data_IF_746493905614
#
_entry.id   IF_746493905614
#
_cell.length_a   1.000
_cell.length_b   1.000
_cell.length_c   1.000
_cell.angle_alpha   90.00
_cell.angle_beta   90.00
_cell.angle_gamma   90.00
#
_symmetry.space_group_name_H-M   'P 1'
#
loop_
_entity.id
_entity.type
_entity.pdbx_description
1 polymer ?
#
# COMPACT_ATOMS: atom_id res chain seq x y z
N UNK A 1 0.14 -14.34 13.16
CA UNK A 1 -0.15 -13.55 11.94
C UNK A 1 -0.67 -14.18 10.71
N UNK A 2 -1.26 -14.11 9.51
CA UNK A 2 -1.88 -14.94 8.88
C UNK A 2 -0.79 -15.72 7.90
N UNK A 3 -0.29 -16.79 8.56
CA UNK A 3 0.52 -17.86 8.10
C UNK A 3 -0.23 -18.80 7.96
N UNK A 4 -0.97 -19.20 6.87
CA UNK A 4 -0.79 -20.93 6.89
C UNK A 4 -0.01 -21.34 7.90
N UNK A 5 -0.31 -21.66 9.09
CA UNK A 5 0.66 -22.70 10.28
C UNK A 5 0.37 -24.29 9.04
N UNK A 6 1.28 -24.66 8.12
CA UNK A 6 1.27 -25.79 7.45
C UNK A 6 0.28 -25.93 6.38
N UNK A 7 -0.01 -24.81 5.36
CA UNK A 7 -0.42 -25.23 3.88
C UNK A 7 -1.58 -25.25 4.27
N UNK A 8 -2.66 -25.08 5.44
CA UNK A 8 -3.90 -24.76 4.54
C UNK A 8 -4.53 -23.40 4.51
N UNK A 9 -5.61 -23.49 3.85
CA UNK A 9 -6.16 -22.07 3.42
C UNK A 9 -6.26 -21.13 4.93
N UNK A 10 -6.35 -20.33 4.57
CA UNK A 10 -6.45 -19.12 5.41
C UNK A 10 -7.67 -19.48 5.97
N UNK A 11 -7.89 -19.35 7.32
CA UNK A 11 -9.05 -19.32 8.35
C UNK A 11 -10.25 -19.32 8.03
N UNK A 12 -10.06 -17.67 7.95
CA UNK A 12 -10.43 -16.30 8.00
C UNK A 12 -10.63 -16.10 6.55
N UNK A 13 -12.15 -16.37 6.07
CA UNK A 13 -12.25 -15.88 5.10
C UNK A 13 -12.77 -14.10 4.31
N UNK A 14 -11.91 -13.94 3.67
CA UNK A 14 -12.43 -12.17 3.21
C UNK A 14 -12.79 -11.78 1.55
N UNK A 15 -13.73 -10.87 1.56
CA UNK A 15 -13.97 -10.22 0.06
C UNK A 15 -14.56 -8.88 -0.15
N UNK A 16 -14.21 -8.83 -1.24
CA UNK A 16 -15.24 -7.39 -1.73
C UNK A 16 -16.54 -7.26 -1.52
N UNK A 17 -17.51 -6.25 -1.17
CA UNK A 17 -18.54 -6.71 -0.94
C UNK A 17 -19.37 -5.69 -2.72
N UNK A 18 -20.51 -6.35 -2.92
CA UNK A 18 -21.18 -5.91 -3.78
C UNK A 18 -22.27 -4.33 -3.49
N UNK A 19 -21.74 -3.32 -4.39
CA UNK A 19 -22.15 -1.68 -4.05
C UNK A 19 -23.90 -1.74 -3.67
N UNK A 20 -24.53 -2.54 -3.70
CA UNK A 20 -25.85 -2.37 -2.94
C UNK A 20 -26.22 -3.66 -2.40
N UNK A 21 -26.24 -3.31 -0.90
CA UNK A 21 -26.63 -4.25 -0.12
C UNK A 21 -28.01 -4.04 0.87
N UNK A 22 -28.76 -5.24 -0.11
CA UNK A 22 -30.64 -5.22 0.61
C UNK A 22 -30.40 -5.77 1.97
N UNK A 23 -29.63 -6.87 1.69
CA UNK A 23 -30.08 -7.77 3.10
C UNK A 23 -27.97 -7.73 3.82
N UNK A 24 -27.99 -6.88 4.63
CA UNK A 24 -26.60 -7.15 5.88
C UNK A 24 -25.99 -8.53 6.34
N UNK A 25 -26.78 -9.05 6.63
CA UNK A 25 -26.46 -10.38 6.88
C UNK A 25 -26.56 -11.59 6.17
N UNK A 26 -26.54 -11.34 4.81
CA UNK A 26 -26.08 -12.35 3.83
C UNK A 26 -24.67 -12.16 3.26
N UNK A 27 -23.78 -12.84 2.51
CA UNK A 27 -22.73 -12.70 2.09
C UNK A 27 -21.97 -11.38 1.32
N UNK A 28 -23.06 -10.80 0.74
CA UNK A 28 -23.15 -9.69 -0.39
C UNK A 28 -21.38 -9.92 -0.92
N UNK A 29 -21.18 -10.99 -1.49
CA UNK A 29 -19.93 -10.99 -2.43
C UNK A 29 -20.14 -10.52 -3.98
N UNK A 30 -18.97 -9.90 -4.73
CA UNK A 30 -19.31 -9.33 -5.70
C UNK A 30 -19.89 -10.78 -7.03
N UNK A 31 -19.99 -9.88 -7.80
CA UNK A 31 -19.99 -10.94 -8.81
C UNK A 31 -19.64 -10.81 -10.82
N UNK A 32 -18.39 -11.20 -10.72
CA UNK A 32 -17.77 -12.21 -10.30
C UNK A 32 -17.07 -12.04 -8.89
N UNK A 33 -16.70 -13.22 -7.91
CA UNK A 33 -16.20 -12.87 -6.58
C UNK A 33 -14.97 -12.52 -6.69
N UNK A 34 -14.49 -11.44 -6.08
CA UNK A 34 -13.45 -11.13 -5.64
C UNK A 34 -12.56 -10.95 -4.25
N UNK A 35 -12.09 -11.94 -4.28
CA UNK A 35 -11.26 -12.78 -3.39
C UNK A 35 -10.45 -11.07 -2.33
N UNK A 36 -10.27 -11.28 -0.80
CA UNK A 36 -9.18 -10.42 -0.33
C UNK A 36 -7.87 -11.14 0.10
N UNK A 37 -6.50 -11.60 -0.46
CA UNK A 37 -5.44 -11.72 0.19
C UNK A 37 -5.03 -11.06 1.21
N UNK A 38 -4.77 -12.29 2.62
CA UNK A 38 -4.53 -11.97 3.98
C UNK A 38 -3.35 -10.57 3.89
N UNK A 39 -2.29 -10.72 3.15
CA UNK A 39 -1.73 -9.23 2.62
C UNK A 39 -2.09 -7.91 2.57
N UNK A 40 -3.29 -7.81 1.85
CA UNK A 40 -3.55 -6.71 1.52
C UNK A 40 -4.67 -6.44 3.09
N UNK A 41 -5.26 -7.57 3.61
CA UNK A 41 -5.55 -6.72 5.33
C UNK A 41 -4.25 -6.67 6.22
N UNK A 42 -3.51 -6.87 6.20
CA UNK A 42 -2.21 -6.70 6.50
C UNK A 42 -1.44 -5.17 6.13
N UNK A 43 -1.81 -4.49 5.09
CA UNK A 43 -1.85 -3.47 4.76
C UNK A 43 -2.93 -2.04 5.10
N UNK A 44 -3.94 -2.45 5.58
CA UNK A 44 -5.06 -1.86 6.43
C UNK A 44 -4.48 -1.82 7.92
N UNK A 45 -3.79 -2.44 8.06
CA UNK A 45 -2.77 -2.99 9.56
C UNK A 45 -4.21 -3.90 10.28
N UNK A 46 -5.18 -4.97 9.81
CA UNK A 46 -6.06 -5.69 10.01
C UNK A 46 -5.27 -7.15 10.45
N UNK A 47 -5.50 -7.53 12.08
CA UNK A 47 -4.43 -8.65 11.92
C UNK A 47 -5.62 -9.68 11.91
N UNK A 48 -5.39 -11.04 11.64
CA UNK A 48 -5.90 -12.27 12.13
C UNK A 48 -5.67 -13.62 13.02
N UNK A 49 -6.28 -13.94 13.18
CA UNK A 49 -5.03 -15.45 13.86
C UNK A 49 -6.60 -16.29 14.15
N UNK A 50 -6.26 -17.66 14.12
CA UNK A 50 -6.88 -18.94 14.08
C UNK A 50 -6.60 -19.51 15.77
N UNK A 51 -7.56 -19.69 16.86
CA UNK A 51 -7.06 -20.29 18.00
C UNK A 51 -8.18 -20.64 18.44
N UNK A 52 -7.88 -22.42 18.53
CA UNK A 52 -9.46 -23.64 18.72
C UNK A 52 -9.50 -22.98 20.25
N UNK A 53 -11.10 -22.27 20.63
CA UNK A 53 -11.20 -22.59 21.59
C UNK A 53 -11.06 -23.71 23.20
N UNK A 54 -10.33 -23.61 23.84
CA UNK A 54 -9.89 -24.55 24.78
C UNK A 54 -10.96 -24.95 25.85
N UNK A 55 -11.79 -24.22 25.97
CA UNK A 55 -12.80 -24.26 27.09
C UNK A 55 -13.76 -23.24 27.71
N UNK A 56 -14.14 -23.49 29.13
CA UNK A 56 -14.74 -21.77 28.86
C UNK A 56 -14.48 -21.09 29.60
N UNK A 57 -14.38 -19.72 29.05
CA UNK A 57 -14.00 -18.30 29.84
C UNK A 57 -14.30 -17.57 30.82
N UNK A 58 -13.60 -16.92 31.40
CA UNK A 58 -14.30 -16.13 32.40
C UNK A 58 -15.37 -15.07 31.86
N UNK A 59 -16.40 -14.52 32.33
CA UNK A 59 -17.20 -13.43 31.80
C UNK A 59 -16.46 -12.30 31.69
N UNK A 60 -15.70 -11.76 32.85
CA UNK A 60 -14.62 -10.95 32.80
C UNK A 60 -13.42 -10.74 33.49
N UNK A 61 -12.56 -10.55 33.21
CA UNK A 61 -11.54 -10.50 34.00
C UNK A 61 -10.18 -9.32 34.22
N UNK A 62 -9.36 -9.09 34.88
CA UNK A 62 -8.52 -7.82 35.09
C UNK A 62 -6.90 -8.40 35.31
N UNK A 63 -6.01 -8.99 34.99
CA UNK A 63 -5.89 -8.89 33.26
C UNK A 63 -6.65 -10.56 33.43
N UNK A 64 -6.98 -10.82 31.95
CA UNK A 64 -7.21 -12.00 31.50
C UNK A 64 -6.53 -13.16 32.02
N UNK A 65 -6.68 -13.83 32.86
CA UNK A 65 -6.35 -15.40 32.66
C UNK A 65 -7.16 -16.62 32.70
N UNK A 66 -6.89 -17.71 32.40
CA UNK A 66 -8.07 -18.75 31.81
C UNK A 66 -8.01 -19.10 33.36
N UNK A 67 -9.17 -20.12 33.75
CA UNK A 67 -9.63 -20.78 34.96
C UNK A 67 -8.12 -21.97 34.54
N UNK A 68 -7.83 -22.34 36.07
CA UNK A 68 -6.85 -22.80 36.14
C UNK A 68 -6.78 -24.29 35.14
N UNK A 69 -5.63 -24.43 34.64
CA UNK A 69 -6.35 -25.61 33.39
C UNK A 69 -6.00 -25.53 32.25
N UNK A 70 -6.48 -24.44 31.46
CA UNK A 70 -6.71 -24.15 30.41
C UNK A 70 -5.17 -23.53 30.17
N UNK A 71 -4.85 -23.98 28.71
CA UNK A 71 -3.36 -23.28 28.07
C UNK A 71 -3.38 -22.75 26.92
N UNK A 72 -4.67 -21.85 26.73
CA UNK A 72 -4.45 -20.88 25.54
C UNK A 72 -2.63 -20.10 24.93
N UNK A 73 -1.74 -20.87 25.12
CA UNK A 73 -0.17 -20.06 24.95
C UNK A 73 -0.65 -18.80 23.69
N UNK A 74 -1.56 -19.44 22.61
CA UNK A 74 -1.54 -18.46 21.43
C UNK A 74 -2.24 -16.78 21.50
N UNK A 75 -3.27 -17.89 22.52
CA UNK A 75 -3.83 -16.07 22.95
C UNK A 75 -3.11 -15.35 24.11
N UNK A 76 -2.51 -15.95 24.96
CA UNK A 76 -1.38 -15.67 26.22
C UNK A 76 -0.25 -15.10 25.48
N UNK A 77 0.22 -15.47 23.82
CA UNK A 77 1.14 -14.75 23.55
C UNK A 77 0.72 -12.92 23.05
N UNK A 78 -0.41 -13.30 22.43
CA UNK A 78 -0.80 -12.13 21.74
C UNK A 78 -0.93 -11.42 22.48
N UNK A 79 -1.76 -11.42 23.46
CA UNK A 79 -2.56 -10.48 24.99
C UNK A 79 -1.41 -9.63 25.40
N UNK A 80 -0.05 -10.49 26.19
CA UNK A 80 0.81 -10.28 26.53
C UNK A 80 1.96 -9.36 25.70
N UNK A 81 1.99 -9.16 23.98
CA UNK A 81 2.78 -8.93 23.04
C UNK A 81 2.17 -7.53 22.56
N UNK A 82 0.48 -7.43 23.21
CA UNK A 82 0.01 -6.02 23.00
C UNK A 82 -0.24 -5.79 23.62
N UNK A 83 -0.48 -5.46 25.28
CA UNK A 83 -0.62 -5.32 25.99
C UNK A 83 -1.79 -5.84 26.85
N UNK A 84 -2.65 -6.42 26.04
CA UNK A 84 -4.24 -6.48 26.47
C UNK A 84 -4.11 -7.62 28.14
N UNK A 85 -4.58 -6.05 28.88
CA UNK A 85 -4.83 -6.38 30.47
C UNK A 85 -6.21 -6.39 30.84
N UNK A 86 -7.10 -6.36 29.71
CA UNK A 86 -8.71 -6.46 30.13
C UNK A 86 -9.46 -7.33 29.44
N UNK A 87 -10.04 -8.04 29.41
CA UNK A 87 -11.31 -8.98 28.76
C UNK A 87 -12.01 -9.30 29.33
N UNK A 88 -13.83 -9.02 28.25
CA UNK A 88 -14.95 -9.39 28.60
C UNK A 88 -15.44 -10.50 27.49
N UNK A 89 -16.46 -11.30 28.40
CA UNK A 89 -17.56 -12.01 27.06
C UNK A 89 -18.91 -11.09 26.81
N UNK A 90 -19.10 -11.33 25.43
CA UNK A 90 -20.32 -10.37 24.90
C UNK A 90 -21.39 -11.66 24.25
N UNK A 91 -22.44 -12.07 24.43
CA UNK A 91 -23.04 -13.24 23.23
C UNK A 91 -23.89 -12.43 23.00
N UNK A 92 -24.24 -11.93 21.63
CA UNK A 92 -25.06 -11.50 20.68
C UNK A 92 -26.39 -12.82 20.05
N UNK A 93 -27.20 -12.62 20.89
CA UNK A 93 -28.20 -12.94 20.57
C UNK A 93 -29.74 -12.34 21.30
N UNK A 94 -30.84 -12.42 20.16
CA UNK A 94 -31.74 -11.75 20.63
C UNK A 94 -32.32 -12.01 21.61
N UNK A 95 -32.24 -13.30 22.32
CA UNK A 95 -32.15 -13.84 24.00
C UNK A 95 -30.68 -13.19 25.19
N UNK A 96 -29.67 -13.09 24.77
CA UNK A 96 -28.78 -12.80 25.96
C UNK A 96 -28.63 -11.21 25.62
N UNK A 97 -29.02 -10.42 24.50
CA UNK A 97 -28.51 -9.16 24.63
C UNK A 97 -29.21 -7.71 24.75
N UNK A 98 -28.85 -7.24 25.84
CA UNK A 98 -29.93 -6.20 25.83
C UNK A 98 -30.08 -4.98 24.90
N UNK A 99 -31.27 -4.63 25.07
CA UNK A 99 -31.81 -3.51 23.61
C UNK A 99 -30.87 -4.68 22.37
N UNK A 100 -31.25 -5.74 21.78
CA UNK A 100 -30.53 -6.43 20.78
C UNK A 100 -30.43 -5.33 19.70
N UNK A 101 -31.57 -4.78 19.49
CA UNK A 101 -31.92 -4.12 17.37
C UNK A 101 -31.73 -2.94 17.56
N UNK A 102 -31.29 -2.31 18.50
CA UNK A 102 -30.58 -0.69 18.68
C UNK A 102 -28.97 -1.12 18.61
N UNK A 103 -28.78 -1.89 19.24
CA UNK A 103 -27.06 -2.57 19.92
C UNK A 103 -26.62 -3.13 17.94
N UNK A 104 -27.21 -3.86 17.83
CA UNK A 104 -27.09 -4.30 16.19
C UNK A 104 -26.90 -3.48 15.29
N UNK A 105 -27.65 -2.52 15.20
CA UNK A 105 -28.08 -1.07 14.81
C UNK A 105 -26.48 -0.28 14.33
N UNK A 106 -26.01 -0.10 16.06
CA UNK A 106 -25.12 0.54 16.39
C UNK A 106 -23.73 0.30 16.17
N UNK A 107 -23.81 -0.90 16.11
CA UNK A 107 -22.22 -1.89 15.77
C UNK A 107 -22.73 -1.87 13.84
N UNK A 108 -23.37 -2.07 13.35
CA UNK A 108 -23.97 -2.29 11.87
C UNK A 108 -23.69 -0.14 11.07
N UNK A 109 -23.78 0.41 12.24
CA UNK A 109 -23.19 1.81 11.51
C UNK A 109 -21.81 2.02 11.36
N UNK A 110 -21.45 2.26 10.04
CA UNK A 110 -19.58 2.62 10.20
C UNK A 110 -18.88 3.56 11.17
N UNK A 111 -17.79 2.97 11.96
CA UNK A 111 -17.45 4.37 12.48
C UNK A 111 -16.00 3.45 12.86
N UNK A 112 -15.32 4.43 13.85
CA UNK A 112 -14.14 4.16 13.81
C UNK A 112 -14.14 4.26 15.55
N UNK A 113 -12.93 3.58 16.04
CA UNK A 113 -12.38 3.32 17.65
C UNK A 113 -11.14 4.29 17.44
N UNK A 114 -11.01 4.83 18.65
CA UNK A 114 -9.74 5.12 19.15
C UNK A 114 -8.80 4.47 20.41
N UNK A 115 -9.15 3.32 20.11
CA UNK A 115 -8.33 2.09 20.54
C UNK A 115 -8.30 1.28 19.34
N UNK A 116 -7.60 -0.42 19.55
CA UNK A 116 -7.68 -1.72 18.76
C UNK A 116 -8.85 -1.32 19.42
N UNK A 117 -9.87 -2.52 18.34
CA UNK A 117 -10.97 -3.52 18.25
C UNK A 117 -10.56 -4.74 18.25
N UNK A 118 -10.35 -5.52 19.48
CA UNK A 118 -10.27 -7.03 19.52
C UNK A 118 -11.19 -7.52 19.59
N UNK A 119 -11.71 -9.06 19.06
CA UNK A 119 -12.41 -10.03 19.16
C UNK A 119 -12.24 -10.93 19.04
N UNK A 120 -12.50 -12.30 19.68
CA UNK A 120 -11.62 -13.33 19.32
C UNK A 120 -13.45 -14.28 19.47
N UNK A 121 -13.52 -14.83 18.52
CA UNK A 121 -15.02 -15.87 18.54
C UNK A 121 -15.03 -16.92 18.82
N UNK A 122 -15.87 -17.20 20.33
CA UNK A 122 -15.66 -18.14 21.20
C UNK A 122 -16.29 -19.33 20.11
N UNK A 123 -18.03 -18.96 19.62
CA UNK A 123 -19.14 -19.91 19.24
C UNK A 123 -19.58 -19.08 18.77
N UNK A 124 -20.09 -19.55 17.39
CA UNK A 124 -20.76 -18.39 16.41
C UNK A 124 -20.20 -18.79 15.12
N UNK A 125 -20.42 -17.07 14.50
CA UNK A 125 -20.37 -16.52 13.49
C UNK A 125 -20.93 -15.02 13.13
N UNK A 126 -19.90 -14.74 12.77
CA UNK A 126 -20.46 -13.00 11.97
C UNK A 126 -19.18 -12.16 10.53
N UNK A 127 -19.60 -10.91 10.28
CA UNK A 127 -19.29 -10.51 9.67
C UNK A 127 -18.35 -9.12 10.67
N UNK A 128 -16.97 -8.70 10.04
CA UNK A 128 -16.54 -7.84 9.97
C UNK A 128 -16.51 -6.89 8.47
N UNK A 129 -16.81 -5.85 8.43
CA UNK A 129 -16.33 -4.93 7.50
C UNK A 129 -15.34 -4.10 7.82
N UNK A 130 -14.75 -3.63 6.30
CA UNK A 130 -13.50 -2.67 6.91
C UNK A 130 -13.37 -1.75 5.32
N UNK A 131 -12.84 -0.59 5.15
CA UNK A 131 -12.97 0.18 4.28
C UNK A 131 -11.59 -0.37 3.83
N UNK A 132 -10.95 -0.51 2.37
CA UNK A 132 -10.14 -0.32 1.80
C UNK A 132 -8.93 0.72 1.94
N UNK A 133 -7.64 1.25 1.23
CA UNK A 133 -7.51 2.31 0.62
C UNK A 133 -8.18 3.44 -0.43
N UNK A 134 -8.60 2.77 -1.24
CA UNK A 134 -9.91 3.59 -1.68
C UNK A 134 -11.46 3.39 -1.39
N UNK A 135 -11.71 3.55 -0.61
CA UNK A 135 -13.42 3.22 0.90
C UNK A 135 -13.65 2.30 -0.03
N UNK A 136 -13.55 1.26 -0.50
CA UNK A 136 -14.62 -0.14 -0.67
C UNK A 136 -14.66 -1.24 0.29
N UNK A 137 -15.76 -1.45 0.38
CA UNK A 137 -16.24 -2.11 1.63
C UNK A 137 -15.50 -4.09 1.58
N UNK A 138 -14.65 -4.28 2.17
CA UNK A 138 -14.07 -5.63 2.42
C UNK A 138 -14.46 -6.37 3.61
N UNK A 139 -15.54 -7.37 3.44
CA UNK A 139 -16.23 -8.48 4.33
C UNK A 139 -15.35 -9.30 4.96
N UNK A 140 -15.10 -10.00 5.76
CA UNK A 140 -14.40 -11.05 6.89
C UNK A 140 -15.41 -11.48 7.41
N UNK A 141 -15.45 -13.07 7.07
CA UNK A 141 -16.12 -13.74 8.04
C UNK A 141 -15.54 -14.52 9.13
N UNK A 142 -15.55 -14.40 10.31
CA UNK A 142 -15.59 -14.70 11.41
C UNK A 142 -16.12 -15.70 12.26
N UNK A 143 -15.38 -17.32 12.39
CA UNK A 143 -16.07 -18.22 12.93
C UNK A 143 -15.73 -18.78 14.12
N UNK A 144 -16.40 -19.62 15.12
CA UNK A 144 -15.49 -19.80 15.97
C UNK A 144 -13.94 -20.53 16.36
N UNK A 145 -12.99 -19.54 16.57
CA UNK A 145 -11.63 -20.29 16.77
C UNK A 145 -10.72 -18.39 16.13
N UNK A 146 -11.89 -17.84 15.34
CA UNK A 146 -11.09 -16.79 14.80
C UNK A 146 -11.10 -15.37 16.13
N UNK A 147 -9.60 -14.66 15.70
CA UNK A 147 -9.20 -13.46 16.58
C UNK A 147 -8.96 -12.90 15.45
N UNK A 148 -9.66 -11.68 15.58
CA UNK A 148 -9.38 -10.04 14.55
C UNK A 148 -8.95 -9.09 15.83
N UNK A 149 -7.89 -8.40 15.29
CA UNK A 149 -7.39 -7.11 15.70
C UNK A 149 -7.57 -6.10 14.39
N UNK A 150 -8.67 -5.05 14.63
CA UNK A 150 -9.25 -3.78 14.01
C UNK A 150 -7.99 -2.82 14.58
N UNK A 151 -7.15 -1.97 13.75
CA UNK A 151 -6.25 -1.02 14.25
C UNK A 151 -6.97 0.26 14.68
N UNK A 152 -6.74 1.23 15.64
CA UNK A 152 -7.26 2.18 15.80
C UNK A 152 -7.81 3.02 14.77
N UNK A 153 -8.43 4.00 14.19
CA UNK A 153 -8.72 4.71 13.29
C UNK A 153 -9.09 4.17 12.07
N UNK A 154 -9.04 2.79 12.36
CA UNK A 154 -9.97 2.50 10.61
C UNK A 154 -11.63 2.39 10.69
N UNK A 155 -11.92 2.36 9.17
CA UNK A 155 -13.56 2.65 9.26
C UNK A 155 -14.08 1.29 9.29
N UNK A 156 -14.92 0.79 10.30
CA UNK A 156 -15.64 -0.76 10.01
C UNK A 156 -16.98 -0.65 10.68
N UNK A 157 -17.26 -1.75 10.31
CA UNK A 157 -19.12 -2.31 11.04
C UNK A 157 -19.10 -3.59 11.33
N UNK A 158 -19.75 -4.34 12.13
CA UNK A 158 -19.80 -5.31 12.19
C UNK A 158 -21.99 -5.96 12.30
N UNK A 159 -22.18 -6.73 11.67
CA UNK A 159 -22.94 -7.83 11.68
C UNK A 159 -22.97 -9.16 12.08
N UNK A 160 -24.29 -9.84 12.49
CA UNK A 160 -24.48 -10.88 12.93
C UNK A 160 -24.82 -11.39 10.49
N UNK A 161 -24.26 -12.77 10.89
CA UNK A 161 -24.64 -13.69 9.41
C UNK A 161 -25.93 -14.28 9.72
N UNK A 162 -26.63 -14.94 8.96
CA UNK A 162 -27.97 -15.88 8.93
C UNK A 162 -28.25 -16.34 10.13
N UNK A 163 -27.10 -16.82 10.80
CA UNK A 163 -27.15 -18.01 11.79
C UNK A 163 -27.51 -17.46 13.21
N UNK A 164 -27.23 -15.67 13.24
CA UNK A 164 -28.06 -14.64 13.84
C UNK A 164 -27.22 -14.89 15.70
N UNK A 165 -26.35 -15.87 15.45
CA UNK A 165 -25.72 -16.11 17.28
C UNK A 165 -23.80 -15.72 16.75
N UNK A 166 -23.20 -15.29 18.24
CA UNK A 166 -22.25 -14.92 18.08
C UNK A 166 -21.80 -14.82 19.56
N UNK A 167 -20.73 -15.59 20.19
CA UNK A 167 -20.18 -15.44 21.41
C UNK A 167 -18.83 -15.07 21.34
N UNK A 168 -18.41 -14.05 22.11
CA UNK A 168 -17.39 -13.26 21.59
C UNK A 168 -16.31 -12.76 23.00
N UNK A 169 -15.04 -12.55 22.89
CA UNK A 169 -14.25 -12.51 24.18
C UNK A 169 -13.32 -10.85 23.43
N UNK A 170 -13.87 -10.28 23.87
CA UNK A 170 -13.31 -8.53 23.69
C UNK A 170 -12.10 -8.06 24.65
N UNK A 171 -11.22 -7.92 23.87
CA UNK A 171 -9.82 -7.55 24.48
C UNK A 171 -9.46 -6.28 24.46
N UNK A 172 -8.44 -5.27 25.29
CA UNK A 172 -8.72 -4.19 25.71
C UNK A 172 -7.14 -3.77 26.30
N UNK A 173 -6.35 -2.78 25.79
CA UNK A 173 -5.54 -2.23 26.73
C UNK A 173 -6.11 -0.72 28.17
N UNK A 174 -6.04 -1.73 28.86
CA UNK A 174 -6.83 -0.76 30.54
C UNK A 174 -8.01 -1.15 29.62
N UNK A 175 -8.78 -0.44 30.83
CA UNK A 175 -10.61 -0.19 30.91
C UNK A 175 -11.27 0.47 29.43
N UNK A 176 -11.84 -0.38 28.95
CA UNK A 176 -12.34 -0.50 27.82
C UNK A 176 -13.54 0.85 27.84
N UNK A 177 -13.36 1.98 26.61
CA UNK A 177 -13.55 2.80 26.09
C UNK A 177 -14.56 2.09 25.06
N UNK A 178 -16.02 2.11 24.83
CA UNK A 178 -16.90 1.62 23.79
C UNK A 178 -17.35 2.64 23.00
N UNK A 179 -17.39 3.45 22.71
CA UNK A 179 -17.31 4.94 22.21
C UNK A 179 -17.10 4.92 20.88
N UNK A 180 -18.28 4.50 20.00
CA UNK A 180 -17.91 4.65 18.77
C UNK A 180 -18.12 5.84 18.00
N UNK A 181 -17.05 6.60 17.18
CA UNK A 181 -17.29 7.76 16.31
C UNK A 181 -17.64 7.43 14.91
N UNK A 182 -19.42 7.09 14.95
CA UNK A 182 -19.75 7.24 13.65
C UNK A 182 -18.97 7.98 12.10
N UNK A 183 -18.42 7.61 11.32
CA UNK A 183 -18.80 8.58 10.11
C UNK A 183 -19.73 9.43 9.68
N UNK A 184 -18.87 11.02 9.29
CA UNK A 184 -17.88 11.18 9.40
C UNK A 184 -16.95 11.61 10.53
N UNK A 185 -15.73 11.02 10.59
CA UNK A 185 -14.76 11.21 11.97
C UNK A 185 -13.24 11.71 11.24
N UNK A 186 -13.30 11.86 10.05
CA UNK A 186 -11.81 12.42 9.32
C UNK A 186 -10.77 13.22 10.39
N UNK A 187 -11.62 14.42 11.28
CA UNK A 187 -10.80 15.11 11.77
C UNK A 187 -10.46 14.54 13.02
N UNK A 188 -10.76 12.99 13.68
CA UNK A 188 -10.75 12.48 15.01
C UNK A 188 -8.60 12.21 14.44
N UNK A 189 -8.07 12.43 16.09
CA UNK A 189 -6.62 12.21 16.00
C UNK A 189 -6.14 10.37 15.10
N UNK A 190 -7.35 9.69 16.43
CA UNK A 190 -7.09 8.20 15.80
C UNK A 190 -6.91 7.84 13.63
N UNK A 191 -7.73 8.72 13.20
CA UNK A 191 -8.00 8.57 12.04
C UNK A 191 -6.90 9.46 10.93
N UNK A 192 -6.66 10.82 11.76
CA UNK A 192 -5.33 10.95 11.11
C UNK A 192 -4.05 9.93 11.59
N UNK A 193 -3.61 9.61 12.82
CA UNK A 193 -2.92 8.42 12.72
C UNK A 193 -2.82 7.33 11.83
N UNK A 194 -4.15 6.86 11.75
CA UNK A 194 -4.36 5.77 11.16
C UNK A 194 -3.57 6.10 9.38
N UNK A 195 -4.62 6.97 8.90
CA UNK A 195 -4.11 7.69 7.41
C UNK A 195 -2.69 7.79 7.28
N UNK A 196 -1.91 8.28 8.76
CA UNK A 196 -0.71 8.04 8.13
C UNK A 196 0.47 7.56 8.22
N UNK A 197 0.00 6.55 9.02
CA UNK A 197 0.21 4.99 8.86
C UNK A 197 0.20 3.85 7.96
N UNK A 198 -1.13 3.79 7.58
CA UNK A 198 -1.63 2.68 6.60
C UNK A 198 -2.04 3.39 6.04
N UNK A 199 -1.87 4.27 5.08
CA UNK A 199 -2.73 5.17 4.08
C UNK A 199 -1.25 5.07 2.98
N UNK A 200 0.07 5.64 3.88
CA UNK A 200 1.27 5.52 2.99
C UNK A 200 1.73 4.03 2.86
N UNK A 201 1.12 3.07 3.40
CA UNK A 201 1.80 1.65 3.16
C UNK A 201 0.99 1.44 2.01
N UNK A 202 0.01 1.35 2.09
CA UNK A 202 -1.15 0.90 0.89
C UNK A 202 -0.82 1.59 -0.31
N UNK A 203 -0.20 2.81 -0.48
CA UNK A 203 0.72 3.45 -1.20
C UNK A 203 1.58 3.26 -2.14
N UNK A 204 2.52 3.01 -1.00
CA UNK A 204 3.81 2.47 -1.07
C UNK A 204 3.54 0.74 -1.79
N UNK A 205 3.01 -0.11 -1.44
CA UNK A 205 2.71 -1.31 -1.75
C UNK A 205 1.70 -1.13 -3.18
N UNK A 206 1.20 -0.67 -3.62
CA UNK A 206 0.79 -0.04 -5.00
C UNK A 206 1.90 0.11 -5.66
N UNK A 207 2.55 1.23 -5.47
CA UNK A 207 3.71 1.41 -6.45
C UNK A 207 4.75 0.85 -6.89
N UNK A 208 4.98 -0.12 -5.31
CA UNK A 208 6.23 -1.00 -5.35
C UNK A 208 5.56 -1.83 -7.15
N UNK A 209 4.18 -2.42 -6.77
CA UNK A 209 3.36 -2.92 -8.15
C UNK A 209 3.68 -2.62 -9.67
N UNK A 210 3.09 -0.94 -9.45
CA UNK A 210 3.42 -0.22 -10.66
C UNK A 210 5.09 -0.14 -11.10
N UNK A 211 6.00 0.28 -10.24
CA UNK A 211 7.19 -0.24 -10.57
C UNK A 211 8.02 -1.22 -11.60
N UNK A 212 7.23 -2.34 -10.99
CA UNK A 212 7.82 -3.94 -10.98
C UNK A 212 6.88 -3.56 -12.61
N UNK A 213 5.56 -3.76 -13.01
CA UNK A 213 4.78 -3.93 -13.66
C UNK A 213 5.50 -2.60 -14.96
N UNK A 214 5.54 -1.32 -14.82
CA UNK A 214 6.64 -0.33 -16.03
C UNK A 214 7.30 -1.15 -16.84
N UNK A 215 8.67 -1.70 -15.59
CA UNK A 215 10.05 -2.04 -15.98
C UNK A 215 10.11 -3.29 -16.93
N UNK A 216 8.75 -4.12 -15.96
CA UNK A 216 8.87 -5.52 -17.10
C UNK A 216 8.37 -5.30 -18.50
N UNK A 217 7.22 -4.06 -18.66
CA UNK A 217 6.66 -4.07 -19.82
C UNK A 217 8.08 -3.36 -20.70
N UNK A 218 8.95 -2.28 -20.06
CA UNK A 218 10.27 -1.27 -20.95
C UNK A 218 10.76 -2.60 -21.41
N UNK A 219 11.29 -4.01 -20.59
CA UNK A 219 12.17 -5.33 -20.98
C UNK A 219 11.49 -5.55 -22.31
N UNK A 220 10.26 -5.90 -22.40
CA UNK A 220 9.54 -6.49 -23.02
C UNK A 220 9.43 -5.61 -24.68
N UNK A 221 9.82 -4.14 -24.22
CA UNK A 221 9.58 -3.41 -25.57
C UNK A 221 11.08 -3.05 -25.70
N UNK A 222 12.34 -3.67 -25.19
CA UNK A 222 13.40 -3.46 -25.49
C UNK A 222 14.47 -2.34 -24.94
N UNK A 223 13.73 -1.65 -24.35
CA UNK A 223 14.48 -0.29 -23.40
C UNK A 223 15.65 -0.56 -22.29
N UNK A 224 15.13 -1.45 -21.68
CA UNK A 224 15.28 -2.33 -20.32
C UNK A 224 15.99 -3.73 -20.63
N UNK A 225 16.90 -4.21 -21.30
CA UNK A 225 17.70 -5.14 -21.48
C UNK A 225 18.58 -5.87 -20.23
N UNK A 226 18.03 -6.92 -19.51
CA UNK A 226 18.78 -7.17 -18.96
C UNK A 226 18.60 -6.64 -16.92
N UNK A 227 20.14 -6.55 -16.76
CA UNK A 227 19.87 -5.95 -15.46
C UNK A 227 20.02 -4.11 -15.67
N UNK A 228 19.66 -3.42 -17.07
CA UNK A 228 19.69 -1.87 -17.27
C UNK A 228 18.40 -1.06 -16.97
N UNK A 229 18.71 0.20 -17.13
CA UNK A 229 17.50 0.95 -16.53
C UNK A 229 17.42 0.71 -15.06
N UNK A 230 16.26 1.94 -14.56
CA UNK A 230 16.11 1.88 -13.26
C UNK A 230 14.80 2.96 -12.98
N UNK A 231 14.50 2.36 -12.17
CA UNK A 231 13.04 3.43 -11.47
C UNK A 231 12.78 4.12 -10.27
N UNK A 232 12.29 5.02 -9.90
CA UNK A 232 12.22 5.77 -8.64
C UNK A 232 10.80 6.55 -8.78
N UNK A 233 10.40 6.30 -7.38
CA UNK A 233 8.85 7.58 -7.31
C UNK A 233 8.95 7.64 -5.55
N UNK A 234 8.48 8.61 -5.58
CA UNK A 234 8.02 9.26 -4.42
C UNK A 234 6.40 8.47 -3.61
N UNK A 235 6.88 8.30 -2.15
CA UNK A 235 5.44 7.76 -2.08
C UNK A 235 5.05 8.53 -1.03
N UNK A 236 3.93 9.18 -2.01
CA UNK A 236 2.83 10.38 -1.35
C UNK A 236 3.27 11.96 -2.13
N UNK A 237 2.53 12.88 -1.87
CA UNK A 237 2.86 14.15 -2.28
C UNK A 237 3.72 15.37 -2.06
N UNK A 238 4.42 14.62 -1.15
CA UNK A 238 5.13 15.96 0.09
C UNK A 238 6.88 15.56 -1.26
N UNK A 239 7.07 17.22 -1.16
CA UNK A 239 8.17 17.29 -2.01
C UNK A 239 9.79 16.65 -0.45
N UNK A 240 9.79 16.25 0.21
CA UNK A 240 10.37 15.52 1.23
C UNK A 240 9.92 13.97 0.95
N UNK A 241 8.87 13.90 0.60
CA UNK A 241 8.16 12.27 0.59
C UNK A 241 9.61 11.26 0.21
N UNK A 242 9.52 10.40 1.00
CA UNK A 242 10.03 8.98 0.85
C UNK A 242 10.05 8.46 -0.41
N UNK A 243 11.24 7.63 -1.14
CA UNK A 243 11.67 7.33 -2.39
C UNK A 243 11.63 5.97 -2.62
N UNK A 244 10.89 5.36 -3.33
CA UNK A 244 10.79 4.08 -3.48
C UNK A 244 11.83 3.89 -4.83
N UNK A 245 13.04 2.77 -4.44
CA UNK A 245 13.86 3.10 -6.19
C UNK A 245 14.53 1.60 -5.98
N UNK A 246 14.46 1.38 -7.35
CA UNK A 246 15.17 0.10 -7.66
C UNK A 246 16.51 -0.56 -7.47
N UNK A 247 16.56 -1.68 -7.19
CA UNK A 247 17.68 -2.75 -7.24
C UNK A 247 18.63 -2.07 -8.24
N UNK A 248 20.22 -2.31 -8.08
CA UNK A 248 20.94 -2.78 -8.95
C UNK A 248 21.23 -4.31 -9.53
N UNK A 249 22.06 -4.38 -10.75
CA UNK A 249 21.84 -5.91 -10.94
C UNK A 249 20.91 -7.06 -11.08
N UNK A 250 20.10 -6.82 -10.84
CA UNK A 250 18.42 -7.40 -11.14
C UNK A 250 17.87 -7.35 -12.20
N UNK A 251 17.71 -7.97 -13.27
CA UNK A 251 16.88 -8.89 -14.68
C UNK A 251 15.83 -8.01 -14.32
N UNK A 252 15.18 -7.09 -15.28
CA UNK A 252 13.75 -6.59 -15.03
C UNK A 252 12.77 -7.51 -15.01
N UNK A 253 12.83 -8.72 -15.77
CA UNK A 253 12.06 -9.23 -16.76
C UNK A 253 11.73 -10.48 -15.15
N UNK A 254 12.43 -10.43 -13.98
CA UNK A 254 12.96 -11.27 -12.77
C UNK A 254 12.33 -10.17 -11.25
N UNK A 255 12.58 -8.98 -11.94
CA UNK A 255 12.18 -7.66 -10.65
C UNK A 255 10.69 -8.40 -9.81
N UNK A 256 11.20 -8.44 -8.36
CA UNK A 256 10.00 -8.39 -7.58
C UNK A 256 9.62 -7.05 -6.82
N UNK A 257 8.25 -6.86 -6.37
CA UNK A 257 8.06 -6.01 -5.40
C UNK A 257 8.65 -5.50 -4.00
N UNK A 258 9.25 -6.86 -3.51
CA UNK A 258 10.05 -7.23 -2.23
C UNK A 258 11.52 -6.37 -2.41
N UNK A 259 11.83 -6.70 -3.96
CA UNK A 259 13.32 -6.07 -4.27
C UNK A 259 13.91 -4.46 -3.86
N UNK A 260 12.31 -3.74 -4.07
CA UNK A 260 12.56 -2.19 -4.14
C UNK A 260 12.93 -1.83 -2.73
N UNK A 261 13.83 -0.78 -2.79
CA UNK A 261 13.99 -0.41 -1.65
C UNK A 261 13.58 1.19 -1.23
N UNK A 262 13.53 1.18 -0.21
CA UNK A 262 12.31 2.42 0.61
C UNK A 262 14.03 3.77 1.16
N UNK A 263 14.12 4.70 0.54
CA UNK A 263 14.92 5.70 0.84
C UNK A 263 13.91 6.87 1.69
N UNK A 264 14.69 7.66 2.37
CA UNK A 264 14.97 8.85 2.70
C UNK A 264 14.13 9.75 1.70
N UNK A 265 13.53 10.99 1.65
CA UNK A 265 13.17 11.80 1.08
C UNK A 265 14.29 12.54 0.32
N UNK A 266 14.07 13.29 -0.79
CA UNK A 266 14.98 14.54 -1.15
C UNK A 266 15.58 15.56 -0.41
N UNK A 267 16.74 16.15 -0.09
CA UNK A 267 17.38 17.11 0.63
C UNK A 267 17.33 15.64 2.33
N UNK A 268 17.43 14.60 2.43
CA UNK A 268 17.48 14.06 3.77
C UNK A 268 18.53 12.90 3.69
N UNK A 269 19.88 13.47 2.86
CA UNK A 269 20.71 12.53 2.89
C UNK A 269 21.06 10.73 2.29
N UNK A 270 19.53 10.78 1.71
CA UNK A 270 19.39 9.06 0.77
C UNK A 270 19.64 8.55 1.73
N UNK A 271 19.67 8.46 2.97
CA UNK A 271 19.77 6.93 3.99
C UNK A 271 18.38 5.58 3.44
N UNK A 272 18.38 4.34 3.60
CA UNK A 272 17.90 3.42 3.73
C UNK A 272 16.67 3.48 4.77
N UNK A 273 15.49 3.56 4.21
CA UNK A 273 14.69 3.34 5.45
C UNK A 273 14.06 1.90 5.58
N UNK A 274 13.86 1.26 4.05
CA UNK A 274 13.72 -0.09 4.35
C UNK A 274 14.49 -0.59 3.02
N UNK A 275 15.18 -1.92 3.19
CA UNK A 275 15.60 -2.58 2.52
C UNK A 275 15.17 -3.88 2.02
N UNK A 276 15.65 -4.48 1.24
CA UNK A 276 15.14 -6.00 0.70
C UNK A 276 15.60 -7.07 1.25
N UNK A 277 15.10 -8.25 1.73
CA UNK A 277 15.58 -9.12 2.52
C UNK A 277 16.94 -9.77 1.73
N UNK A 278 16.84 -9.77 0.20
CA UNK A 278 18.01 -10.40 -0.19
C UNK A 278 19.38 -9.04 -0.40
N UNK A 279 20.47 -9.54 -0.06
CA UNK A 279 21.71 -8.72 -0.52
C UNK A 279 21.79 -8.26 -1.45
N UNK A 280 20.73 -7.08 -2.12
CA UNK A 280 21.10 -6.15 -2.87
C UNK A 280 22.01 -4.83 -2.72
N UNK A 281 22.06 -4.18 -3.70
CA UNK A 281 22.42 -2.83 -3.77
C UNK A 281 21.30 -1.68 -4.51
N UNK A 282 20.95 -0.67 -4.26
CA UNK A 282 20.82 0.71 -4.76
C UNK A 282 20.88 0.59 -6.38
N UNK A 283 20.64 0.84 -7.26
CA UNK A 283 21.26 1.71 -8.07
C UNK A 283 21.80 2.58 -8.09
N UNK A 284 22.77 2.78 -8.57
CA UNK A 284 23.69 3.82 -9.13
C UNK A 284 22.55 5.40 -9.29
N UNK A 285 21.84 4.94 -10.19
CA UNK A 285 20.86 6.06 -11.12
C UNK A 285 20.27 6.62 -9.77
N UNK A 286 20.11 6.58 -8.39
CA UNK A 286 19.36 6.89 -7.38
C UNK A 286 19.79 8.29 -7.01
N UNK A 287 21.07 8.05 -7.31
CA UNK A 287 21.88 9.81 -7.17
C UNK A 287 21.11 10.56 -7.99
N UNK A 288 21.10 10.82 -9.17
CA UNK A 288 20.27 11.13 -10.48
C UNK A 288 19.02 11.59 -10.28
N UNK A 289 18.46 10.95 -9.72
CA UNK A 289 16.99 10.26 -9.45
C UNK A 289 16.14 11.87 -8.52
N UNK A 290 17.45 11.66 -7.11
CA UNK A 290 17.59 12.32 -5.83
C UNK A 290 17.60 13.88 -6.45
N UNK A 291 18.48 14.03 -7.46
CA UNK A 291 18.81 15.60 -7.66
C UNK A 291 18.21 16.11 -8.68
N UNK A 292 16.94 15.46 -9.65
CA UNK A 292 16.20 15.30 -10.27
C UNK A 292 14.85 16.44 -9.45
N UNK A 293 14.97 14.84 -8.10
CA UNK A 293 13.31 15.30 -7.53
C UNK A 293 13.57 16.59 -6.70
N UNK A 294 15.26 17.28 -5.92
CA UNK A 294 15.41 18.17 -5.17
C UNK A 294 14.62 19.35 -6.40
N UNK A 295 15.83 19.12 -7.61
CA UNK A 295 15.35 20.30 -8.52
C UNK A 295 13.88 20.10 -9.18
N UNK A 296 13.10 19.09 -9.07
CA UNK A 296 11.92 19.18 -9.53
C UNK A 296 10.67 18.73 -8.62
N UNK A 297 9.95 19.46 -7.19
CA UNK A 297 8.83 19.14 -6.75
C UNK A 297 8.22 18.41 -7.63
N UNK A 298 7.52 18.90 -8.43
CA UNK A 298 6.57 18.46 -9.50
C UNK A 298 6.06 16.97 -9.94
N UNK A 299 7.66 16.80 -9.75
CA UNK A 299 7.88 15.38 -10.46
C UNK A 299 7.44 14.26 -9.35
N UNK A 300 6.63 13.16 -9.41
CA UNK A 300 7.08 11.83 -8.66
C UNK A 300 7.57 11.08 -9.39
N UNK A 301 7.53 10.43 -10.13
CA UNK A 301 8.57 9.15 -10.78
C UNK A 301 9.61 9.99 -12.02
N UNK A 302 10.61 9.07 -11.51
CA UNK A 302 11.56 9.07 -12.54
C UNK A 302 11.98 7.53 -13.24
N UNK A 303 12.01 7.80 -14.69
CA UNK A 303 12.62 6.13 -14.99
C UNK A 303 13.93 6.78 -15.86
N UNK A 304 15.30 5.55 -15.78
CA UNK A 304 15.74 5.68 -16.77
C UNK A 304 16.18 4.29 -17.78
N UNK A 305 16.36 4.73 -18.71
CA UNK A 305 15.92 3.60 -20.46
C UNK A 305 16.45 3.44 -21.34
N UNK A 306 17.30 2.73 -21.87
CA UNK A 306 18.64 2.71 -22.55
C UNK A 306 17.27 2.24 -24.34
N UNK A 307 16.68 3.11 -24.72
CA UNK A 307 15.82 2.88 -25.88
C UNK A 307 17.06 3.28 -26.95
N UNK A 308 17.05 2.62 -28.00
CA UNK A 308 18.02 2.81 -29.33
C UNK A 308 17.25 4.36 -29.79
N UNK A 309 16.26 4.18 -30.00
CA UNK A 309 15.80 5.27 -30.32
C UNK A 309 15.95 6.84 -29.88
N UNK A 310 15.94 6.80 -28.44
CA UNK A 310 16.91 7.63 -27.74
C UNK A 310 18.21 8.57 -28.14
N UNK A 311 18.98 7.09 -27.99
CA UNK A 311 20.45 7.38 -28.54
C UNK A 311 20.68 7.87 -30.12
N UNK A 312 19.71 7.23 -30.95
CA UNK A 312 20.25 7.85 -32.33
C UNK A 312 19.42 9.09 -32.44
N UNK A 313 18.33 9.31 -31.46
CA UNK A 313 17.83 10.62 -31.37
C UNK A 313 18.98 12.23 -30.75
N UNK A 314 19.34 11.57 -29.95
CA UNK A 314 20.17 12.27 -28.97
C UNK A 314 21.58 12.87 -30.22
N UNK A 315 21.91 11.56 -30.98
CA UNK A 315 23.05 11.77 -31.88
C UNK A 315 22.82 12.88 -33.31
N UNK A 316 21.52 13.15 -33.39
CA UNK A 316 21.71 13.83 -34.82
C UNK A 316 21.11 15.16 -34.17
N UNK A 317 21.38 15.98 -32.86
CA UNK A 317 21.23 17.47 -32.30
C UNK A 317 22.46 17.40 -31.29
N UNK A 318 22.79 18.67 -30.55
CA UNK A 318 23.81 19.07 -30.59
C UNK A 318 23.27 19.48 -28.83
N UNK A 319 22.02 20.11 -28.83
CA UNK A 319 21.81 20.47 -26.96
C UNK A 319 20.58 20.09 -26.65
N UNK A 320 19.79 20.63 -28.18
CA UNK A 320 18.26 20.25 -27.54
C UNK A 320 17.46 19.54 -29.01
N UNK A 321 16.87 18.22 -28.37
CA UNK A 321 15.68 17.93 -29.14
C UNK A 321 14.48 18.89 -29.71
N UNK A 322 14.26 18.60 -30.76
CA UNK A 322 12.66 19.78 -30.97
C UNK A 322 11.88 18.52 -31.70
N UNK A 323 10.75 18.82 -31.07
CA UNK A 323 9.48 17.80 -31.32
C UNK A 323 8.70 18.54 -32.07
N UNK A 324 7.86 18.31 -33.08
CA UNK A 324 6.88 19.89 -33.58
C UNK A 324 6.16 18.28 -34.38
N UNK A 325 4.76 19.45 -34.21
CA UNK A 325 3.57 17.97 -35.44
C UNK A 325 3.10 16.87 -35.06
N UNK A 326 3.25 16.70 -34.21
CA UNK A 326 2.99 15.10 -33.55
C UNK A 326 1.82 15.35 -32.42
N UNK A 327 0.91 14.79 -33.37
CA UNK A 327 -0.33 15.08 -32.24
C UNK A 327 -0.48 14.09 -31.23
N UNK A 328 0.53 13.33 -30.67
CA UNK A 328 0.61 12.68 -29.65
C UNK A 328 1.36 13.58 -28.63
N UNK A 329 2.02 14.35 -28.81
CA UNK A 329 2.91 15.58 -28.02
C UNK A 329 1.58 15.97 -26.97
N UNK A 330 0.29 16.25 -27.18
CA UNK A 330 -0.90 16.36 -26.51
C UNK A 330 -0.82 15.59 -25.02
N UNK A 331 -0.45 14.40 -25.09
CA UNK A 331 -0.44 13.20 -24.09
C UNK A 331 0.44 13.83 -22.96
N UNK A 332 1.75 14.68 -23.35
CA UNK A 332 2.15 15.64 -22.42
C UNK A 332 1.83 17.26 -22.28
N UNK A 333 0.88 16.92 -22.45
CA UNK A 333 0.36 18.52 -21.78
C UNK A 333 0.58 19.38 -22.50
N UNK A 334 1.16 19.13 -23.76
CA UNK A 334 1.90 20.21 -24.93
C UNK A 334 0.50 20.09 -26.15
N UNK A 335 0.39 21.16 -26.74
CA UNK A 335 -1.16 21.54 -27.72
C UNK A 335 -0.11 20.64 -28.96
N UNK A 336 -0.87 20.34 -29.94
CA UNK A 336 -0.21 19.56 -31.50
C UNK A 336 0.48 20.48 -31.95
N UNK A 337 -0.14 21.76 -32.25
CA UNK A 337 0.56 22.47 -32.88
C UNK A 337 2.04 23.39 -31.80
N UNK A 338 2.22 22.95 -30.42
CA UNK A 338 3.04 22.79 -29.75
C UNK A 338 4.62 22.50 -30.19
N UNK A 339 5.46 23.02 -29.40
CA UNK A 339 7.02 22.70 -29.49
C UNK A 339 7.17 21.78 -28.02
N UNK A 340 7.38 20.75 -28.45
CA UNK A 340 8.46 20.39 -27.08
C UNK A 340 9.44 19.79 -27.43
N UNK A 341 10.91 20.40 -26.43
CA UNK A 341 11.87 20.48 -26.47
C UNK A 341 12.50 19.46 -24.97
N UNK A 342 13.17 18.73 -25.37
CA UNK A 342 13.92 17.61 -24.90
C UNK A 342 15.32 17.86 -25.00
N UNK A 343 16.13 18.26 -23.94
CA UNK A 343 17.83 18.66 -23.40
C UNK A 343 18.64 17.28 -23.46
N UNK A 344 19.94 17.27 -24.33
CA UNK A 344 20.09 16.67 -24.88
C UNK A 344 21.59 16.98 -24.40
N UNK A 345 22.50 15.60 -23.05
CA UNK A 345 24.04 15.83 -22.25
C UNK A 345 24.45 15.11 -22.90
N UNK A 346 25.97 15.19 -22.66
CA UNK A 346 26.69 14.12 -23.06
C UNK A 346 27.19 13.18 -21.42
N UNK A 347 27.29 11.83 -22.65
CA UNK A 347 27.43 10.33 -21.38
C UNK A 347 28.89 11.14 -20.50
N UNK A 348 28.73 10.32 -19.32
CA UNK A 348 30.21 10.34 -18.46
C UNK A 348 30.12 8.86 -18.22
N UNK A 349 31.30 8.50 -17.53
CA UNK A 349 31.92 7.19 -17.64
C UNK A 349 31.52 6.62 -15.82
N UNK A 350 30.44 6.94 -14.75
CA UNK A 350 29.94 7.11 -13.92
C UNK A 350 28.06 8.33 -14.19
N UNK A 351 27.40 7.66 -13.73
CA UNK A 351 25.63 7.92 -14.08
C UNK A 351 25.87 9.38 -12.77
N UNK A 352 26.68 9.46 -11.69
CA UNK A 352 26.60 10.57 -10.82
C UNK A 352 27.15 11.53 -11.10
N UNK A 353 28.53 11.14 -12.45
CA UNK A 353 28.71 12.79 -13.06
C UNK A 353 28.05 13.12 -13.87
N UNK A 354 27.28 12.58 -14.32
CA UNK A 354 25.61 13.59 -15.36
C UNK A 354 24.95 14.53 -13.62
N UNK A 355 24.96 14.55 -12.78
CA UNK A 355 24.25 15.22 -12.39
C UNK A 355 24.25 17.32 -12.69
N UNK A 356 25.66 17.87 -12.58
CA UNK A 356 25.90 19.05 -13.23
C UNK A 356 24.94 19.50 -14.38
N UNK A 357 25.21 18.23 -15.47
CA UNK A 357 24.90 18.59 -16.82
C UNK A 357 23.83 18.61 -16.96
N UNK A 358 22.82 17.57 -16.28
CA UNK A 358 21.79 17.42 -15.79
C UNK A 358 20.59 18.32 -15.25
N UNK A 359 21.33 19.03 -14.19
CA UNK A 359 20.58 20.19 -13.73
C UNK A 359 20.63 21.93 -14.14
N UNK A 360 21.69 21.77 -15.64
CA UNK A 360 22.22 22.67 -16.18
C UNK A 360 20.77 22.75 -17.56
N UNK A 361 20.99 21.38 -17.78
CA UNK A 361 19.96 21.29 -19.18
C UNK A 361 18.56 21.50 -17.87
N UNK A 362 17.91 20.78 -16.90
CA UNK A 362 16.61 20.61 -16.61
C UNK A 362 16.29 22.41 -16.09
N UNK A 363 17.45 23.54 -16.38
CA UNK A 363 17.24 24.97 -15.72
C UNK A 363 16.89 25.64 -17.17
N UNK A 364 17.46 25.13 -18.30
CA UNK A 364 17.56 25.52 -19.19
C UNK A 364 15.89 24.89 -20.34
N UNK A 365 15.66 24.08 -19.95
CA UNK A 365 13.97 23.34 -20.07
C UNK A 365 13.15 23.07 -18.96
N UNK A 366 12.98 23.76 -18.23
CA UNK A 366 11.82 23.58 -16.61
C UNK A 366 10.85 22.61 -17.06
N UNK A 367 10.27 23.05 -18.38
CA UNK A 367 9.35 22.18 -18.82
C UNK A 367 9.66 20.58 -19.39
N UNK A 368 10.75 20.22 -19.60
CA UNK A 368 11.22 19.08 -20.41
C UNK A 368 10.82 18.17 -19.35
N UNK A 369 9.91 17.03 -20.49
CA UNK A 369 9.65 15.80 -19.71
C UNK A 369 10.55 14.14 -19.76
N UNK A 370 11.49 14.74 -20.10
CA UNK A 370 12.66 13.96 -20.10
C UNK A 370 14.25 14.54 -20.67
N UNK A 371 15.64 14.38 -20.22
CA UNK A 371 16.71 14.59 -20.64
C UNK A 371 17.10 13.35 -21.30
N UNK A 372 17.80 13.50 -22.44
CA UNK A 372 18.78 12.63 -23.61
C UNK A 372 19.74 12.51 -22.70
N UNK A 373 20.60 11.58 -22.95
CA UNK A 373 22.27 11.28 -22.85
C UNK A 373 22.52 10.44 -23.80
N UNK A 374 23.32 11.30 -24.26
CA UNK A 374 24.06 10.90 -25.98
C UNK A 374 24.90 9.36 -25.23
N UNK A 375 24.77 7.93 -26.56
CA UNK A 375 25.11 6.73 -26.41
C UNK A 375 24.61 5.97 -25.23
N UNK A 376 23.67 6.88 -24.77
CA UNK A 376 23.31 5.72 -23.16
C UNK A 376 21.94 5.85 -22.89
N UNK A 377 20.65 6.80 -23.34
CA UNK A 377 20.03 6.41 -23.09
C UNK A 377 18.76 7.73 -22.70
N UNK A 378 17.95 7.42 -21.88
CA UNK A 378 17.35 8.67 -21.45
C UNK A 378 16.76 8.80 -19.71
N UNK A 379 16.87 9.97 -19.28
CA UNK A 379 16.09 9.87 -18.12
C UNK A 379 14.88 10.80 -17.96
N UNK A 380 13.70 10.46 -17.75
CA UNK A 380 12.28 10.66 -18.33
C UNK A 380 11.60 10.95 -16.86
N UNK A 381 10.33 11.54 -16.57
CA UNK A 381 9.79 12.49 -15.46
C UNK A 381 8.60 12.37 -15.75
N UNK A 382 7.82 12.07 -14.70
CA UNK A 382 6.21 12.24 -14.14
C UNK A 382 5.28 12.04 -13.39
N UNK A 383 4.66 13.09 -13.18
CA UNK A 383 3.67 12.93 -12.20
C UNK A 383 2.97 12.18 -11.53
N UNK A 384 3.01 10.87 -12.07
CA UNK A 384 2.82 9.21 -11.76
C UNK A 384 4.03 8.53 -12.24
N UNK A 385 4.05 7.56 -11.44
CA UNK A 385 4.32 6.08 -11.96
C UNK A 385 4.03 5.83 -13.60
N UNK A 386 3.21 5.65 -13.41
CA UNK A 386 2.25 5.58 -15.08
C UNK A 386 1.96 6.90 -15.96
N UNK A 387 2.31 8.04 -15.51
CA UNK A 387 2.03 9.38 -16.09
C UNK A 387 2.97 9.05 -17.73
N UNK A 388 2.14 9.42 -18.55
CA UNK A 388 2.17 9.80 -20.28
C UNK A 388 3.85 10.22 -20.08
N UNK A 389 4.49 11.17 -19.18
CA UNK A 389 5.84 11.27 -18.89
C UNK A 389 6.89 9.76 -19.07
N UNK A 390 6.46 9.29 -18.22
CA UNK A 390 7.60 8.01 -18.33
C UNK A 390 6.77 6.76 -19.38
N UNK A 391 5.55 6.72 -20.16
CA UNK A 391 5.71 6.50 -21.58
C UNK A 391 6.04 7.37 -22.73
N UNK A 392 6.60 8.43 -22.32
CA UNK A 392 6.90 9.27 -23.82
C UNK A 392 7.45 8.08 -24.63
N UNK A 393 8.08 6.94 -24.38
CA UNK A 393 8.44 6.29 -25.27
C UNK A 393 7.88 5.40 -26.65
N UNK A 394 6.46 4.87 -25.55
CA UNK A 394 5.54 4.70 -26.88
C UNK A 394 5.39 5.26 -28.49
N UNK A 395 5.83 6.25 -28.44
CA UNK A 395 5.56 7.12 -29.46
C UNK A 395 7.12 6.87 -30.96
N UNK A 396 8.28 6.30 -30.53
CA UNK A 396 9.36 6.57 -30.61
C UNK A 396 10.00 4.76 -30.95
#
# INVERSE_FOLDING_TARGET
MVLAENGHAPHIEAWYMAKEVTDQTAENRQTPNKPVLPAALIDLGVLAYHIPPQGDYPPKAVPWEPKSGIQDVKLKQIRDARGYNYADIITCSEECLPDYHNKLKAFFEEHIHSDEEVRYILKGSGYFDVRDSKDQWIRLQLNAGDLIVLPEGIYHRFTMDSKNFTHAMRLFKGVPVWTPINRPADAHLSRERYVARFGQLAEEQKLRGTIVACLKSFFQQGWCLGSSGAMASRVGGGAHAPVLATPSGVPKELLAEEDLFLLSGPGAGGEQLKEPAKPLKVSDSAQVFNAIFEKRPDVRAVCHIHSVSCVLAAAEVDQVLEVRDLEMIKGLGIPGDGVLQVPVIDNKAREPELVPDLLRALERTPSAPAVLVRDHGAYIFGSTAESPGCLFLRMY
#
